data_IF_971605681185
#
_entry.id   IF_971605681185
#
_cell.length_a   1.000
_cell.length_b   1.000
_cell.length_c   1.000
_cell.angle_alpha   90.00
_cell.angle_beta   90.00
_cell.angle_gamma   90.00
#
_symmetry.space_group_name_H-M   'P 1'
#
loop_
_entity.id
_entity.type
_entity.pdbx_description
1 polymer ?
#
# COMPACT_ATOMS: atom_id res chain seq x y z
N UNK A 1 7.84 19.10 1.71
CA UNK A 1 8.22 19.41 0.15
C UNK A 1 9.01 17.59 0.13
N UNK A 2 9.92 17.23 1.66
CA UNK A 2 10.71 16.38 0.32
C UNK A 2 9.85 15.12 -0.05
N UNK A 3 8.50 14.92 0.84
CA UNK A 3 7.72 13.43 0.07
C UNK A 3 7.05 13.88 -1.06
N UNK A 4 6.92 14.97 -1.84
CA UNK A 4 6.54 15.32 -2.69
C UNK A 4 7.66 15.00 -3.98
N UNK A 5 8.44 15.02 -3.80
CA UNK A 5 10.16 15.18 -4.10
C UNK A 5 10.07 13.40 -4.32
N UNK A 6 9.83 12.94 -3.12
CA UNK A 6 10.27 11.46 -3.41
C UNK A 6 9.07 10.87 -4.15
N UNK A 7 7.80 11.62 -3.69
CA UNK A 7 6.78 11.14 -5.13
C UNK A 7 7.36 11.01 -6.60
N UNK A 8 7.56 12.20 -6.91
CA UNK A 8 8.31 12.24 -7.85
C UNK A 8 9.06 11.50 -8.35
N UNK A 9 10.18 10.79 -7.39
CA UNK A 9 11.25 10.21 -7.64
C UNK A 9 10.86 8.22 -7.70
N UNK A 10 9.48 8.27 -7.22
CA UNK A 10 9.39 7.09 -7.70
C UNK A 10 8.98 6.70 -8.86
N UNK A 11 8.32 7.55 -9.38
CA UNK A 11 7.92 7.43 -11.61
C UNK A 11 9.19 7.94 -11.97
N UNK A 12 10.27 8.46 -11.55
CA UNK A 12 11.38 8.24 -12.35
C UNK A 12 12.26 7.15 -12.26
N UNK A 13 12.20 6.73 -11.11
CA UNK A 13 12.94 5.47 -10.67
C UNK A 13 12.12 4.23 -11.45
N UNK A 14 10.84 3.84 -11.38
CA UNK A 14 9.96 3.02 -11.89
C UNK A 14 10.18 3.40 -13.80
N UNK A 15 10.13 4.12 -14.31
CA UNK A 15 10.33 4.48 -15.57
C UNK A 15 11.96 3.99 -16.29
N UNK A 16 13.01 4.15 -15.22
CA UNK A 16 14.25 3.92 -15.35
C UNK A 16 14.64 2.21 -15.28
N UNK A 17 13.48 1.83 -14.32
CA UNK A 17 13.07 0.60 -13.88
C UNK A 17 12.94 0.09 -15.19
N UNK A 18 12.09 0.25 -15.78
CA UNK A 18 11.29 -0.14 -16.93
C UNK A 18 12.39 -0.48 -18.20
N UNK A 19 12.52 0.63 -18.40
CA UNK A 19 13.93 1.12 -19.55
C UNK A 19 14.90 0.12 -19.70
N UNK A 20 15.22 -0.01 -17.98
CA UNK A 20 16.73 -0.88 -17.74
C UNK A 20 16.80 -2.48 -18.32
N UNK A 21 14.79 -2.96 -18.09
CA UNK A 21 14.28 -4.15 -18.41
C UNK A 21 13.49 -4.06 -19.70
N UNK A 22 14.37 -4.46 -20.88
CA UNK A 22 13.31 -4.29 -22.07
C UNK A 22 12.03 -5.25 -22.07
N UNK A 23 12.61 -6.50 -22.12
CA UNK A 23 11.17 -7.64 -21.73
C UNK A 23 10.17 -6.87 -21.31
N UNK A 24 10.42 -6.70 -19.70
CA UNK A 24 9.19 -6.20 -19.20
C UNK A 24 8.66 -4.80 -19.64
N UNK A 25 9.23 -4.03 -20.14
CA UNK A 25 8.65 -2.52 -21.30
C UNK A 25 7.85 -3.32 -22.36
N UNK A 26 8.41 -4.42 -22.94
CA UNK A 26 7.79 -5.07 -23.85
C UNK A 26 6.45 -5.59 -23.68
N UNK A 27 6.14 -6.66 -22.87
CA UNK A 27 5.38 -6.83 -21.99
C UNK A 27 4.48 -5.88 -21.78
N UNK A 28 4.54 -4.40 -21.01
CA UNK A 28 3.76 -3.75 -20.38
C UNK A 28 3.38 -2.77 -21.68
N UNK A 29 3.41 -2.82 -22.93
CA UNK A 29 3.08 -2.29 -23.63
C UNK A 29 2.44 -3.24 -24.98
N UNK A 30 2.07 -4.45 -24.63
CA UNK A 30 1.59 -5.34 -25.23
C UNK A 30 0.06 -5.08 -25.44
N UNK A 31 -0.46 -4.96 -24.38
CA UNK A 31 -1.86 -4.69 -24.00
C UNK A 31 -2.46 -3.31 -24.81
N UNK A 32 -1.62 -2.55 -25.12
CA UNK A 32 -1.87 -1.00 -25.36
C UNK A 32 -1.93 -1.63 -26.81
N UNK A 33 -1.08 -2.26 -27.69
CA UNK A 33 -0.56 -2.70 -29.12
C UNK A 33 -1.60 -3.53 -29.78
N UNK A 34 -2.24 -4.42 -28.47
CA UNK A 34 -2.97 -5.58 -29.03
C UNK A 34 -4.45 -4.61 -29.17
N UNK A 35 -4.94 -3.76 -28.01
CA UNK A 35 -5.58 -3.07 -28.15
C UNK A 35 -6.13 -2.21 -29.76
N UNK A 36 -4.59 -1.36 -30.08
CA UNK A 36 -5.00 -0.44 -30.99
C UNK A 36 -5.24 -1.63 -32.62
N UNK A 37 -4.32 -2.71 -32.61
CA UNK A 37 -4.58 -3.54 -33.45
C UNK A 37 -5.99 -4.06 -33.58
N UNK A 38 -6.54 -4.37 -32.45
CA UNK A 38 -7.63 -4.68 -32.41
C UNK A 38 -8.74 -3.74 -32.85
N UNK A 39 -8.85 -2.42 -32.60
CA UNK A 39 -9.63 -1.19 -33.03
C UNK A 39 -9.62 -0.82 -34.51
N UNK A 40 -8.40 -0.68 -34.33
CA UNK A 40 -7.97 -0.50 -36.66
C UNK A 40 -9.04 -1.51 -36.71
N UNK A 41 -8.68 -2.75 -36.50
CA UNK A 41 -9.11 -3.78 -37.20
C UNK A 41 -10.74 -3.71 -37.59
N UNK A 42 -11.34 -2.87 -36.73
CA UNK A 42 -12.88 -3.09 -35.98
C UNK A 42 -12.85 -1.67 -37.26
N UNK A 43 -12.25 -0.72 -36.82
CA UNK A 43 -12.55 0.43 -37.78
C UNK A 43 -12.86 0.32 -39.08
N UNK A 44 -11.61 -0.57 -39.62
CA UNK A 44 -11.56 -0.62 -41.24
C UNK A 44 -12.87 -1.74 -41.22
N UNK A 45 -13.04 -2.47 -40.91
CA UNK A 45 -14.13 -3.26 -41.20
C UNK A 45 -15.64 -2.80 -40.66
N UNK A 46 -15.75 -1.77 -40.02
CA UNK A 46 -16.74 -0.41 -40.11
C UNK A 46 -16.92 0.23 -41.55
N UNK A 47 -15.36 0.48 -41.83
CA UNK A 47 -15.48 1.35 -42.76
C UNK A 47 -15.85 0.99 -44.37
N UNK A 48 -15.45 -0.83 -44.41
CA UNK A 48 -16.15 -1.38 -45.25
C UNK A 48 -17.57 -2.00 -45.07
N UNK A 49 -17.92 -1.98 -43.86
CA UNK A 49 -19.25 -2.37 -43.49
C UNK A 49 -20.36 -1.26 -43.52
N UNK A 50 -20.21 -0.32 -43.41
CA UNK A 50 -21.30 0.69 -42.31
C UNK A 50 -22.27 0.64 -43.72
N UNK A 51 -21.61 1.08 -45.31
CA UNK A 51 -22.38 1.00 -46.74
C UNK A 51 -23.79 -0.21 -46.42
N UNK A 52 -22.77 -1.33 -46.31
CA UNK A 52 -23.80 -2.52 -46.44
C UNK A 52 -25.10 -2.57 -45.32
N UNK A 53 -24.28 -2.46 -43.99
CA UNK A 53 -24.86 -2.11 -42.85
C UNK A 53 -26.08 -0.98 -42.84
N UNK A 54 -25.91 -0.01 -43.53
CA UNK A 54 -27.39 1.17 -43.18
C UNK A 54 -27.83 0.68 -44.95
N UNK A 55 -27.21 0.18 -45.94
CA UNK A 55 -28.69 -0.65 -47.06
C UNK A 55 -29.56 -1.21 -46.08
N UNK A 56 -28.93 -2.09 -45.16
CA UNK A 56 -29.85 -3.07 -44.43
C UNK A 56 -30.89 -2.68 -43.75
N UNK A 57 -30.91 -1.93 -42.88
CA UNK A 57 -30.94 -0.78 -41.76
C UNK A 57 -32.50 0.09 -42.58
N UNK A 58 -32.05 0.51 -43.61
CA UNK A 58 -32.48 1.39 -44.40
C UNK A 58 -33.84 0.58 -45.68
N UNK A 59 -34.36 -0.26 -45.52
CA UNK A 59 -35.34 -0.95 -46.59
C UNK A 59 -36.61 0.11 -47.13
N UNK A 60 -37.25 0.77 -46.02
CA UNK A 60 -37.75 2.16 -46.14
C UNK A 60 -37.83 3.30 -47.17
N UNK A 61 -36.35 3.04 -47.56
CA UNK A 61 -35.78 4.04 -48.70
C UNK A 61 -35.77 3.80 -50.16
N UNK A 62 -35.44 2.76 -50.17
CA UNK A 62 -35.55 2.21 -51.74
C UNK A 62 -36.34 2.38 -53.02
N UNK A 63 -37.74 2.84 -52.02
CA UNK A 63 -38.56 3.68 -53.23
C UNK A 63 -38.46 5.19 -53.60
N UNK A 64 -36.78 6.00 -53.04
CA UNK A 64 -36.69 6.87 -53.07
C UNK A 64 -36.21 7.15 -54.53
N UNK A 65 -36.57 8.58 -54.75
CA UNK A 65 -35.82 9.12 -56.11
C UNK A 65 -34.26 9.31 -55.87
N UNK A 66 -33.80 8.77 -56.36
CA UNK A 66 -31.96 9.58 -57.18
C UNK A 66 -32.11 10.80 -57.37
N UNK A 67 -31.21 11.81 -56.67
CA UNK A 67 -30.49 11.69 -55.64
C UNK A 67 -30.60 11.66 -54.10
N UNK A 68 -31.45 11.83 -53.67
CA UNK A 68 -32.49 11.73 -52.66
C UNK A 68 -31.87 10.80 -51.80
N UNK A 69 -31.78 9.46 -52.14
CA UNK A 69 -31.55 8.16 -51.51
C UNK A 69 -30.02 8.11 -51.08
N UNK A 70 -29.55 8.30 -52.62
CA UNK A 70 -28.20 8.33 -52.31
C UNK A 70 -27.61 9.44 -51.39
N UNK A 71 -27.62 10.80 -50.93
CA UNK A 71 -27.28 11.44 -50.29
C UNK A 71 -28.11 11.29 -48.68
N UNK A 72 -28.90 10.12 -48.50
CA UNK A 72 -29.73 10.31 -46.70
C UNK A 72 -28.06 8.56 -46.45
N UNK A 73 -28.59 7.57 -47.34
CA UNK A 73 -27.82 6.86 -46.68
C UNK A 73 -26.54 6.77 -46.68
N UNK A 74 -25.44 7.98 -47.73
CA UNK A 74 -23.90 8.47 -47.41
C UNK A 74 -24.07 9.41 -46.30
N UNK A 75 -25.08 10.25 -45.71
CA UNK A 75 -25.46 10.70 -44.04
C UNK A 75 -25.41 9.90 -43.52
N UNK A 76 -25.99 8.69 -43.72
CA UNK A 76 -26.30 8.18 -42.39
C UNK A 76 -24.76 7.12 -42.30
N UNK A 77 -24.24 6.34 -43.55
CA UNK A 77 -22.91 5.80 -43.35
C UNK A 77 -21.96 6.90 -42.68
N UNK A 78 -21.87 8.18 -43.01
CA UNK A 78 -21.07 8.87 -42.25
C UNK A 78 -21.20 8.51 -40.71
N UNK A 79 -22.27 9.28 -40.48
CA UNK A 79 -22.72 8.88 -39.08
C UNK A 79 -22.32 8.03 -38.21
N UNK A 80 -22.90 6.67 -38.77
CA UNK A 80 -22.13 5.54 -37.87
C UNK A 80 -20.86 5.37 -37.79
N UNK A 81 -20.00 5.72 -38.85
CA UNK A 81 -18.56 5.68 -39.22
C UNK A 81 -18.13 6.95 -38.07
N UNK A 82 -18.52 7.99 -38.14
CA UNK A 82 -18.22 8.95 -36.29
C UNK A 82 -18.73 8.57 -35.50
N UNK A 83 -19.93 7.75 -35.13
CA UNK A 83 -20.46 6.98 -34.28
C UNK A 83 -19.44 6.18 -33.43
N UNK A 84 -18.65 5.24 -34.70
CA UNK A 84 -18.41 4.37 -34.22
C UNK A 84 -16.36 4.53 -34.02
N UNK A 85 -16.34 5.80 -34.78
CA UNK A 85 -15.01 5.85 -34.16
C UNK A 85 -14.81 7.05 -32.53
N UNK A 86 -15.98 7.74 -33.18
CA UNK A 86 -16.56 8.57 -31.05
C UNK A 86 -16.51 6.92 -29.87
N UNK A 87 -17.22 6.23 -30.23
CA UNK A 87 -17.17 4.84 -28.92
C UNK A 87 -15.71 4.29 -29.16
N UNK A 88 -14.97 4.03 -30.58
CA UNK A 88 -13.86 3.62 -30.62
C UNK A 88 -12.50 4.18 -29.66
N UNK A 89 -12.98 5.60 -29.86
CA UNK A 89 -11.84 6.76 -29.00
C UNK A 89 -12.30 6.56 -27.54
N UNK A 90 -13.63 6.52 -26.96
CA UNK A 90 -13.71 6.56 -25.69
C UNK A 90 -13.58 5.26 -24.63
N UNK A 91 -13.50 4.14 -25.31
CA UNK A 91 -13.71 2.93 -25.32
C UNK A 91 -12.30 2.01 -25.00
N UNK A 92 -11.24 3.12 -26.17
CA UNK A 92 -9.75 2.81 -26.23
C UNK A 92 -9.38 2.26 -25.04
N UNK A 93 -9.62 3.48 -23.74
CA UNK A 93 -8.52 3.61 -22.61
C UNK A 93 -9.19 2.56 -21.50
N UNK A 94 -10.37 2.43 -21.93
CA UNK A 94 -10.78 1.68 -20.73
C UNK A 94 -10.72 -0.28 -21.30
N UNK A 95 -10.75 -0.58 -22.34
CA UNK A 95 -10.11 -1.78 -23.15
C UNK A 95 -8.62 -2.11 -23.27
N UNK A 96 -7.66 -0.93 -23.26
CA UNK A 96 -6.28 -1.47 -22.59
C UNK A 96 -6.23 -1.53 -21.69
N UNK A 97 -6.86 -1.05 -20.64
CA UNK A 97 -6.67 -1.10 -19.06
C UNK A 97 -7.41 -2.63 -18.57
N UNK A 98 -8.55 -2.80 -18.86
CA UNK A 98 -9.32 -4.36 -19.23
C UNK A 98 -8.17 -5.79 -19.91
N UNK A 99 -7.72 -5.44 -20.89
CA UNK A 99 -6.69 -6.09 -21.24
C UNK A 99 -4.96 -6.01 -20.66
N UNK A 100 -4.79 -4.96 -20.33
CA UNK A 100 -3.03 -4.95 -19.29
C UNK A 100 -3.55 -5.39 -18.01
N UNK A 101 -4.50 -5.61 -17.43
CA UNK A 101 -4.69 -5.69 -16.15
C UNK A 101 -3.57 -7.56 -15.94
N UNK A 102 -3.33 -8.31 -16.72
CA UNK A 102 -2.79 -9.46 -15.83
C UNK A 102 -1.46 -9.24 -16.82
N UNK A 103 -0.97 -8.34 -17.52
CA UNK A 103 0.58 -7.69 -18.11
C UNK A 103 1.09 -7.13 -16.85
N UNK A 104 -0.22 -5.87 -16.17
CA UNK A 104 0.47 -5.31 -14.96
C UNK A 104 0.89 -6.33 -13.85
N UNK A 105 0.07 -7.12 -13.29
CA UNK A 105 0.30 -7.99 -12.50
C UNK A 105 1.46 -8.86 -12.34
N UNK A 106 1.58 -9.46 -13.80
CA UNK A 106 3.19 -9.50 -13.64
C UNK A 106 4.34 -8.76 -13.77
N UNK A 107 4.09 -7.59 -14.74
CA UNK A 107 5.34 -6.70 -14.39
C UNK A 107 5.29 -6.25 -13.06
N UNK A 108 4.27 -5.63 -12.22
CA UNK A 108 4.41 -6.03 -11.08
C UNK A 108 5.31 -6.69 -9.84
N UNK A 109 4.48 -8.14 -10.19
CA UNK A 109 5.42 -9.33 -9.85
C UNK A 109 6.96 -9.52 -10.02
N UNK A 110 7.61 -8.89 -11.36
CA UNK A 110 8.81 -9.07 -12.15
C UNK A 110 9.60 -8.08 -11.13
N UNK A 111 8.87 -7.07 -10.88
CA UNK A 111 9.36 -5.62 -9.93
C UNK A 111 9.72 -6.40 -8.78
N UNK A 112 9.16 -6.71 -8.09
CA UNK A 112 8.77 -7.69 -6.64
C UNK A 112 10.07 -8.84 -6.81
N UNK A 113 10.29 -9.64 -7.28
CA UNK A 113 10.95 -10.76 -7.60
C UNK A 113 12.93 -10.08 -7.95
N UNK A 114 12.59 -8.71 -8.62
CA UNK A 114 14.07 -8.11 -8.94
C UNK A 114 14.64 -7.65 -7.60
N UNK A 115 13.85 -6.96 -7.02
CA UNK A 115 14.22 -6.51 -6.09
C UNK A 115 14.19 -6.94 -4.60
N UNK A 116 13.31 -7.85 -4.20
CA UNK A 116 13.33 -8.99 -3.35
C UNK A 116 14.25 -10.35 -3.12
N UNK A 117 14.85 -10.45 -4.29
CA UNK A 117 15.35 -11.82 -4.87
C UNK A 117 15.14 -13.07 -4.62
N UNK A 118 13.76 -13.09 -4.12
CA UNK A 118 12.53 -14.16 -3.75
C UNK A 118 11.66 -14.54 -4.22
N UNK A 119 10.54 -15.66 -4.13
CA UNK A 119 9.27 -15.66 -5.00
C UNK A 119 8.36 -14.06 -4.58
N UNK A 120 7.35 -13.43 -5.35
CA UNK A 120 6.61 -12.25 -5.49
C UNK A 120 5.57 -12.89 -4.66
N UNK A 121 4.77 -11.97 -3.66
CA UNK A 121 3.89 -12.21 -2.87
C UNK A 121 2.39 -12.74 -3.55
N UNK A 122 1.94 -13.82 -2.78
CA UNK A 122 0.82 -14.11 -3.16
C UNK A 122 -0.65 -14.27 -2.00
N UNK A 123 -1.30 -13.58 -2.69
CA UNK A 123 -2.19 -13.47 -1.32
C UNK A 123 -3.32 -14.88 -0.89
N UNK A 124 -2.31 -16.17 -1.55
CA UNK A 124 -2.99 -17.54 -0.79
C UNK A 124 -5.09 -17.43 -1.32
N UNK A 125 -5.02 -16.49 -1.66
CA UNK A 125 -6.80 -16.53 -1.57
C UNK A 125 -7.62 -17.35 -3.45
N UNK A 126 -8.83 -18.17 -2.98
CA UNK A 126 -9.09 -18.56 -4.29
C UNK A 126 -9.56 -17.59 -5.03
N UNK A 127 -9.74 -17.78 -6.61
CA UNK A 127 -9.73 -16.79 -8.04
C UNK A 127 -10.99 -15.84 -7.84
N UNK A 128 -12.06 -17.11 -6.90
CA UNK A 128 -13.46 -16.57 -7.05
C UNK A 128 -13.82 -15.42 -5.98
N UNK A 129 -13.07 -15.92 -4.88
CA UNK A 129 -12.83 -14.72 -3.62
C UNK A 129 -12.04 -13.73 -3.58
N UNK A 130 -10.71 -13.84 -5.03
CA UNK A 130 -10.06 -12.38 -5.23
C UNK A 130 -11.23 -11.60 -5.74
N UNK A 131 -11.28 -11.78 -7.05
CA UNK A 131 -12.61 -11.69 -7.88
C UNK A 131 -13.52 -10.83 -6.84
N UNK A 132 -14.47 -11.34 -6.32
CA UNK A 132 -15.58 -10.55 -5.59
C UNK A 132 -15.07 -9.25 -4.68
N UNK A 133 -13.77 -9.41 -4.14
CA UNK A 133 -13.22 -8.95 -3.14
C UNK A 133 -13.03 -7.57 -3.80
N UNK A 134 -12.26 -7.91 -5.27
CA UNK A 134 -11.62 -6.66 -6.46
C UNK A 134 -12.74 -5.96 -6.77
N UNK A 135 -14.20 -6.65 -7.15
CA UNK A 135 -15.12 -6.28 -7.65
C UNK A 135 -15.70 -5.10 -7.15
N UNK A 136 -15.95 -5.67 -5.66
CA UNK A 136 -16.47 -4.73 -4.15
C UNK A 136 -15.71 -3.88 -4.16
N UNK A 137 -14.06 -4.13 -4.05
CA UNK A 137 -13.47 -2.86 -3.77
C UNK A 137 -13.62 -1.66 -5.00
N UNK A 138 -13.26 -1.97 -6.14
CA UNK A 138 -13.52 -1.20 -7.37
C UNK A 138 -14.87 -0.35 -7.26
N UNK A 139 -16.23 -1.11 -6.78
CA UNK A 139 -17.41 -0.36 -6.94
C UNK A 139 -16.93 0.67 -6.26
N UNK A 140 -16.79 0.19 -4.45
CA UNK A 140 -16.75 1.41 -3.82
C UNK A 140 -15.49 2.70 -4.10
N UNK A 141 -14.49 2.27 -4.75
CA UNK A 141 -13.86 3.32 -5.23
C UNK A 141 -14.58 4.29 -6.44
N UNK A 142 -14.76 3.94 -7.54
CA UNK A 142 -16.33 4.05 -8.25
C UNK A 142 -16.81 5.10 -7.82
N UNK A 143 -17.53 4.46 -6.75
CA UNK A 143 -18.58 5.63 -5.65
C UNK A 143 -17.95 6.24 -5.20
N UNK A 144 -16.89 6.90 -4.31
CA UNK A 144 -16.10 7.67 -4.07
C UNK A 144 -15.61 8.42 -5.02
N UNK A 145 -14.82 8.08 -6.03
CA UNK A 145 -14.93 9.15 -7.48
C UNK A 145 -15.43 9.84 -7.69
N UNK A 146 -16.76 9.13 -8.13
CA UNK A 146 -18.26 9.51 -8.57
C UNK A 146 -19.12 11.20 -7.81
N UNK A 147 -18.66 10.56 -6.72
CA UNK A 147 -18.87 11.62 -5.33
C UNK A 147 -18.11 12.91 -5.12
N UNK A 148 -17.14 12.80 -5.63
CA UNK A 148 -15.99 13.93 -5.48
C UNK A 148 -16.25 14.53 -6.61
N UNK A 149 -16.46 13.89 -8.04
CA UNK A 149 -16.71 13.99 -9.34
C UNK A 149 -17.94 15.34 -9.57
N UNK A 150 -19.16 14.70 -8.66
CA UNK A 150 -20.12 15.17 -8.56
C UNK A 150 -19.80 16.56 -8.17
N UNK A 151 -19.45 16.25 -6.57
CA UNK A 151 -19.08 17.33 -5.87
C UNK A 151 -17.89 19.00 -6.88
N UNK A 152 -17.22 18.40 -6.95
CA UNK A 152 -15.85 19.29 -7.84
C UNK A 152 -16.78 19.71 -9.42
N UNK A 153 -17.91 18.93 -9.70
CA UNK A 153 -18.41 19.44 -10.96
C UNK A 153 -19.62 20.39 -10.59
N UNK A 154 -20.39 20.37 -9.16
CA UNK A 154 -21.10 21.82 -8.81
C UNK A 154 -20.33 22.83 -8.51
N UNK A 155 -18.95 22.49 -7.81
CA UNK A 155 -18.27 23.74 -7.27
C UNK A 155 -17.58 24.63 -8.79
N UNK A 156 -17.81 23.71 -9.49
CA UNK A 156 -17.16 24.41 -11.33
C UNK A 156 -18.23 25.61 -11.65
N UNK A 157 -19.61 25.70 -11.23
CA UNK A 157 -20.11 26.63 -11.64
C UNK A 157 -19.97 28.06 -10.91
N UNK A 158 -19.12 27.68 -9.54
CA UNK A 158 -18.80 29.11 -9.05
C UNK A 158 -17.79 30.06 -9.62
N UNK A 159 -18.51 31.31 -10.11
CA UNK A 159 -16.95 32.18 -10.78
C UNK A 159 -16.14 32.16 -10.10
N UNK A 160 -15.04 32.68 -10.47
CA UNK A 160 -13.19 32.54 -10.40
C UNK A 160 -13.01 31.44 -9.51
N UNK A 161 -13.44 30.78 -8.94
CA UNK A 161 -13.01 29.37 -7.64
C UNK A 161 -13.52 28.27 -8.97
N UNK A 162 -14.35 28.26 -9.56
CA UNK A 162 -14.61 27.01 -10.21
C UNK A 162 -13.64 27.20 -11.78
N UNK A 163 -13.02 27.98 -11.86
CA UNK A 163 -11.79 28.12 -13.30
C UNK A 163 -10.56 27.40 -13.18
N UNK A 164 -10.31 28.29 -11.82
CA UNK A 164 -8.81 27.66 -11.26
C UNK A 164 -8.38 26.56 -9.95
N UNK A 165 -9.07 27.02 -9.58
CA UNK A 165 -9.08 26.37 -7.88
C UNK A 165 -9.43 24.57 -8.14
N UNK A 166 -10.75 24.87 -8.55
CA UNK A 166 -10.99 23.57 -8.55
C UNK A 166 -10.68 21.95 -10.01
N UNK A 167 -9.98 22.85 -10.92
CA UNK A 167 -9.29 21.70 -11.49
C UNK A 167 -8.27 21.48 -11.16
N UNK A 168 -7.43 22.09 -10.18
CA UNK A 168 -6.10 22.04 -9.41
C UNK A 168 -6.51 20.69 -8.19
N UNK A 169 -7.88 21.22 -7.92
CA UNK A 169 -7.88 20.12 -6.68
C UNK A 169 -8.75 18.76 -7.25
N UNK A 170 -9.48 19.08 -8.64
CA UNK A 170 -9.14 18.12 -9.69
C UNK A 170 -8.10 16.59 -10.08
N UNK A 171 -7.47 17.54 -10.48
CA UNK A 171 -5.72 16.49 -10.44
C UNK A 171 -5.35 16.37 -9.24
N UNK A 172 -5.42 17.06 -8.18
CA UNK A 172 -5.29 16.26 -6.78
C UNK A 172 -5.54 15.28 -6.61
N UNK A 173 -6.98 15.19 -6.53
CA UNK A 173 -8.13 13.90 -5.84
C UNK A 173 -8.07 13.10 -7.14
N UNK A 174 -7.68 12.75 -8.61
CA UNK A 174 -7.25 12.36 -9.73
C UNK A 174 -5.74 11.57 -9.59
N UNK A 175 -4.99 12.46 -9.27
CA UNK A 175 -3.70 11.90 -8.85
C UNK A 175 -3.52 10.80 -7.20
N UNK A 176 -4.79 10.90 -6.43
CA UNK A 176 -4.65 9.97 -5.22
C UNK A 176 -4.93 8.69 -5.56
N UNK A 177 -6.35 8.60 -6.40
CA UNK A 177 -6.74 7.62 -6.65
C UNK A 177 -5.48 6.88 -7.57
N UNK A 178 -5.45 7.57 -9.43
CA UNK A 178 -4.71 7.15 -10.14
C UNK A 178 -3.51 6.42 -8.92
N UNK A 179 -2.85 6.61 -8.27
CA UNK A 179 -2.04 6.02 -7.25
C UNK A 179 -2.48 4.94 -6.19
N UNK A 180 -3.58 5.33 -5.79
CA UNK A 180 -4.14 3.98 -5.43
C UNK A 180 -4.48 2.95 -6.14
N UNK A 181 -5.21 3.34 -7.44
CA UNK A 181 -5.00 2.03 -8.46
C UNK A 181 -4.09 1.49 -9.21
N UNK A 182 -2.84 2.23 -9.15
CA UNK A 182 -1.30 1.48 -9.44
C UNK A 182 -0.80 0.62 -8.57
N UNK A 183 -0.98 1.14 -7.20
CA UNK A 183 -0.51 0.69 -5.45
C UNK A 183 -1.41 -0.51 -5.50
N UNK A 184 -2.55 -0.52 -6.08
CA UNK A 184 -3.54 -1.57 -6.09
C UNK A 184 -2.70 -3.28 -6.07
N UNK A 185 -2.41 -3.00 -7.35
CA UNK A 185 -2.01 -4.64 -7.44
C UNK A 185 -0.94 -4.92 -6.77
N UNK A 186 0.12 -4.18 -6.28
CA UNK A 186 1.07 -4.60 -5.30
C UNK A 186 0.70 -4.79 -4.19
N UNK A 187 -0.13 -4.03 -3.59
CA UNK A 187 -0.74 -4.31 -2.49
C UNK A 187 -1.81 -5.44 -2.36
N UNK A 188 -2.41 -5.58 -2.95
CA UNK A 188 -3.66 -7.02 -3.10
C UNK A 188 -2.88 -8.19 -3.32
N UNK A 189 -1.71 -8.41 -4.17
CA UNK A 189 -0.89 -9.97 -3.76
C UNK A 189 -0.14 -9.68 -2.40
N UNK A 190 -0.17 -8.73 -1.43
CA UNK A 190 0.16 -8.77 -0.28
C UNK A 190 -1.18 -9.13 0.91
N UNK A 191 -2.48 -9.46 0.16
CA UNK A 191 -3.57 -10.15 0.93
C UNK A 191 -4.20 -8.54 1.31
N UNK A 192 -3.66 -7.14 1.43
CA UNK A 192 -4.11 -6.17 1.97
C UNK A 192 -5.42 -5.65 1.08
N UNK A 193 -6.50 -5.13 2.27
CA UNK A 193 -7.81 -4.99 1.55
C UNK A 193 -7.48 -3.19 1.74
N UNK A 194 -9.22 -2.92 0.90
CA UNK A 194 -8.55 -1.78 0.64
C UNK A 194 -9.22 -0.60 1.83
N UNK A 195 -9.24 -0.73 3.03
CA UNK A 195 -9.23 0.09 4.12
C UNK A 195 -7.92 0.14 4.92
N UNK A 196 -7.02 -0.28 4.74
CA UNK A 196 -5.94 -0.46 5.08
C UNK A 196 -5.11 0.47 3.68
N UNK A 197 -5.45 0.07 2.75
CA UNK A 197 -4.40 0.51 1.69
C UNK A 197 -5.00 2.04 2.16
N UNK A 198 -6.13 2.48 1.76
CA UNK A 198 -6.08 3.99 1.63
C UNK A 198 -5.57 4.38 2.82
N UNK A 199 -5.62 3.95 4.21
CA UNK A 199 -4.90 4.02 5.37
C UNK A 199 -3.27 4.65 4.92
N UNK A 200 -3.11 3.57 4.52
CA UNK A 200 -1.39 3.79 3.90
C UNK A 200 -0.95 4.98 3.14
N UNK A 201 -1.63 5.13 1.93
CA UNK A 201 -1.73 5.99 1.19
C UNK A 201 -1.79 7.48 1.90
N UNK A 202 -2.73 7.89 3.26
CA UNK A 202 -3.32 8.61 3.07
C UNK A 202 -2.12 9.33 4.33
N UNK A 203 -1.63 8.51 5.19
CA UNK A 203 -0.57 9.13 6.15
C UNK A 203 0.54 9.55 5.54
N UNK A 204 0.74 8.95 4.02
CA UNK A 204 2.47 9.39 2.90
C UNK A 204 1.25 10.40 2.45
N UNK A 205 0.59 11.23 2.49
CA UNK A 205 -0.35 12.23 1.22
C UNK A 205 0.46 12.75 0.58
N UNK A 206 1.74 13.60 0.73
CA UNK A 206 2.18 14.16 -0.07
C UNK A 206 3.07 13.79 -0.78
N UNK A 207 3.33 12.15 -0.52
CA UNK A 207 4.48 11.33 -1.18
C UNK A 207 3.47 10.83 -2.23
N UNK A 208 2.21 10.25 -2.29
CA UNK A 208 0.86 9.41 -3.32
C UNK A 208 0.67 10.81 -3.92
N UNK A 209 0.27 12.06 -3.56
CA UNK A 209 0.69 13.20 -4.85
C UNK A 209 1.28 13.31 -5.43
N UNK A 210 3.01 13.19 -5.13
CA UNK A 210 4.02 13.80 -5.73
C UNK A 210 3.76 12.96 -6.44
N UNK A 211 3.77 11.56 -6.59
CA UNK A 211 3.15 10.21 -7.32
C UNK A 211 2.79 10.15 -8.62
N UNK A 212 1.10 10.73 -8.01
CA UNK A 212 0.30 10.69 -8.90
C UNK A 212 0.08 12.09 -9.87
N UNK A 213 0.12 13.06 -9.01
CA UNK A 213 -0.83 14.70 -9.52
C UNK A 213 0.87 14.18 -11.26
N UNK A 214 1.49 14.62 -11.47
CA UNK A 214 2.64 14.40 -12.89
C UNK A 214 1.82 13.72 -13.69
N UNK A 215 1.57 12.11 -13.00
CA UNK A 215 0.88 11.31 -13.36
C UNK A 215 -0.11 11.26 -14.49
N UNK A 216 -1.18 11.97 -13.48
CA UNK A 216 -2.90 12.31 -14.04
C UNK A 216 -2.56 13.30 -15.22
N UNK A 217 -1.50 14.22 -14.84
CA UNK A 217 -1.22 15.52 -15.68
C UNK A 217 -1.09 14.92 -17.31
N UNK A 218 0.11 13.53 -17.07
CA UNK A 218 0.46 13.34 -18.18
C UNK A 218 -0.08 12.14 -19.09
N UNK A 219 -0.90 11.68 -18.33
CA UNK A 219 -2.14 10.68 -18.57
C UNK A 219 -3.17 11.23 -19.78
N UNK A 220 -3.30 13.11 -19.08
CA UNK A 220 -4.20 13.80 -20.33
C UNK A 220 -3.98 13.36 -21.83
N UNK A 221 -2.89 13.11 -22.09
CA UNK A 221 -2.53 12.63 -23.48
C UNK A 221 -2.65 10.85 -23.61
N UNK A 222 -3.40 10.59 -24.23
CA UNK A 222 -3.61 9.20 -24.22
C UNK A 222 -2.19 8.15 -24.66
N UNK A 223 -1.29 8.74 -25.85
CA UNK A 223 -0.58 8.14 -26.21
C UNK A 223 0.91 8.22 -25.13
N UNK A 224 1.09 9.12 -24.69
CA UNK A 224 1.83 9.60 -23.28
C UNK A 224 1.58 8.45 -22.23
N UNK A 225 0.13 8.10 -21.78
CA UNK A 225 0.02 7.56 -21.22
C UNK A 225 0.32 5.59 -21.21
N UNK A 226 -0.11 5.49 -22.63
CA UNK A 226 0.42 4.04 -23.40
C UNK A 226 1.96 4.11 -22.62
N UNK A 227 3.00 4.80 -22.83
CA UNK A 227 4.01 4.86 -22.48
C UNK A 227 4.59 4.90 -21.19
N UNK A 228 4.16 5.54 -20.48
CA UNK A 228 4.20 6.17 -19.21
C UNK A 228 3.82 4.46 -17.95
N UNK A 229 2.63 3.87 -18.92
CA UNK A 229 2.28 3.11 -18.12
C UNK A 229 3.23 1.75 -17.39
N UNK A 230 3.87 1.29 -18.05
CA UNK A 230 4.75 -0.18 -17.46
C UNK A 230 5.89 0.81 -16.42
N UNK A 231 6.42 1.52 -16.49
CA UNK A 231 7.00 2.49 -15.79
C UNK A 231 6.22 2.86 -14.32
N UNK A 232 4.77 3.30 -14.44
CA UNK A 232 4.23 3.43 -13.64
C UNK A 232 3.94 2.75 -12.78
N UNK A 233 3.44 1.71 -13.21
CA UNK A 233 3.43 0.38 -12.32
C UNK A 233 4.77 -0.06 -11.42
N UNK A 234 5.51 0.16 -11.84
CA UNK A 234 7.16 -0.42 -11.44
C UNK A 234 7.42 0.92 -10.82
N UNK A 235 7.28 2.32 -10.77
CA UNK A 235 7.37 2.77 -9.46
C UNK A 235 6.03 2.90 -8.24
N UNK A 236 5.03 2.47 -8.59
CA UNK A 236 3.96 2.11 -7.85
C UNK A 236 4.28 1.07 -6.76
N UNK A 237 4.99 0.16 -7.67
CA UNK A 237 5.37 -1.52 -6.98
C UNK A 237 6.55 -0.91 -5.97
N UNK A 238 7.62 -0.10 -5.86
CA UNK A 238 8.81 0.41 -5.69
C UNK A 238 8.17 1.15 -4.47
N UNK A 239 7.54 1.79 -4.42
CA UNK A 239 7.01 3.01 -3.76
C UNK A 239 5.96 2.24 -2.07
N UNK A 240 5.62 1.61 -3.04
CA UNK A 240 4.65 0.02 -1.60
C UNK A 240 5.36 -0.56 -1.19
N UNK A 241 6.67 -1.14 -1.77
CA UNK A 241 8.16 -1.94 -1.07
C UNK A 241 8.40 -0.67 0.47
N UNK A 242 9.00 0.47 -0.24
CA UNK A 242 9.03 1.71 0.96
C UNK A 242 8.33 1.72 1.96
N UNK A 243 7.32 1.76 1.70
CA UNK A 243 6.20 2.40 2.14
C UNK A 243 5.93 1.19 3.44
N UNK A 244 5.92 0.34 2.80
CA UNK A 244 5.32 -1.52 4.08
C UNK A 244 6.87 -1.65 4.92
N UNK A 245 8.08 -1.06 4.52
CA UNK A 245 9.22 -1.39 5.11
C UNK A 245 9.59 -0.21 6.21
N UNK A 246 9.19 0.86 5.89
CA UNK A 246 8.83 2.10 6.41
C UNK A 246 7.82 1.86 8.01
N UNK A 247 6.77 1.41 7.64
CA UNK A 247 5.53 1.00 8.04
C UNK A 247 6.14 -0.25 9.90
N UNK A 248 6.72 -1.44 9.27
CA UNK A 248 6.96 -2.67 9.82
C UNK A 248 8.14 -1.74 10.76
N UNK A 249 9.11 -0.76 10.62
CA UNK A 249 10.47 -0.35 11.31
C UNK A 249 9.34 0.67 12.26
N UNK A 250 8.54 1.87 11.46
CA UNK A 250 8.00 2.22 12.99
C UNK A 250 6.95 1.93 14.00
N UNK A 251 6.27 0.49 13.27
CA UNK A 251 6.30 0.10 14.51
C UNK A 251 6.80 -0.92 15.52
N UNK A 252 7.78 -1.67 14.81
CA UNK A 252 9.07 -1.96 15.87
C UNK A 252 9.54 -1.29 16.66
N UNK A 253 9.43 -0.15 16.24
CA UNK A 253 10.48 1.10 17.35
C UNK A 253 9.15 1.43 18.18
N UNK A 254 7.91 1.63 18.10
CA UNK A 254 6.89 2.00 18.59
C UNK A 254 6.45 0.69 19.99
N UNK A 255 6.82 -0.64 19.58
CA UNK A 255 6.78 -1.45 20.09
C UNK A 255 7.51 -1.67 21.45
N UNK A 256 9.06 -1.21 20.83
CA UNK A 256 10.13 -1.21 21.96
C UNK A 256 9.82 -0.32 22.69
N UNK A 257 9.33 0.94 22.06
CA UNK A 257 8.87 2.33 23.16
C UNK A 257 8.07 2.31 24.11
N UNK A 258 7.53 1.01 23.60
CA UNK A 258 6.13 0.62 24.94
C UNK A 258 6.31 -0.78 25.66
N UNK A 259 7.37 -1.13 25.66
CA UNK A 259 8.01 -2.63 26.32
C UNK A 259 8.86 -1.47 27.26
N UNK A 260 9.62 -1.13 27.19
CA UNK A 260 10.43 0.42 27.67
C UNK A 260 9.45 0.68 28.66
N UNK A 261 8.18 1.63 28.50
CA UNK A 261 7.56 2.25 29.20
C UNK A 261 6.46 1.08 30.01
N UNK A 262 6.52 0.08 29.99
CA UNK A 262 5.31 -0.71 30.71
C UNK A 262 6.41 -1.14 31.46
N UNK A 263 7.95 -1.58 31.40
CA UNK A 263 9.01 -1.68 32.50
C UNK A 263 9.23 -0.65 33.35
N UNK A 264 9.22 0.27 32.90
CA UNK A 264 9.54 1.40 33.83
C UNK A 264 8.14 1.24 35.04
N UNK A 265 6.98 1.37 34.86
CA UNK A 265 5.69 1.16 34.91
C UNK A 265 5.91 -0.01 36.49
N UNK A 266 6.38 -1.45 35.74
CA UNK A 266 6.09 -2.07 36.63
C UNK A 266 7.18 -1.83 37.83
N UNK A 267 8.40 -1.84 37.56
CA UNK A 267 9.87 -1.32 38.30
C UNK A 267 9.34 0.00 39.35
N UNK A 268 8.56 1.16 38.69
CA UNK A 268 7.79 1.71 39.77
C UNK A 268 6.84 1.21 40.77
N UNK A 269 6.06 0.24 40.00
CA UNK A 269 5.23 -0.17 41.40
C UNK A 269 5.60 -0.93 42.22
N UNK A 270 6.58 -2.23 41.59
CA UNK A 270 7.81 -2.76 42.80
C UNK A 270 8.41 -1.85 44.07
N UNK A 271 9.16 -0.66 43.74
CA UNK A 271 9.68 0.04 44.26
C UNK A 271 8.34 0.86 45.47
N UNK A 272 7.05 0.87 45.07
CA UNK A 272 6.23 1.43 45.50
C UNK A 272 5.47 0.36 46.72
N UNK A 273 5.00 -0.95 46.46
CA UNK A 273 4.97 -2.14 47.09
C UNK A 273 6.30 -1.86 48.25
N UNK A 274 7.69 -1.88 47.79
CA UNK A 274 8.90 -2.24 48.83
C UNK A 274 8.45 -1.09 49.78
N UNK A 275 8.26 0.34 49.33
CA UNK A 275 7.89 1.35 50.26
C UNK A 275 6.82 1.22 50.93
N UNK A 276 5.74 0.71 50.79
CA UNK A 276 4.68 0.36 51.38
C UNK A 276 4.89 -0.14 52.66
N UNK A 277 5.29 -1.84 52.32
CA UNK A 277 5.96 -3.16 53.12
C UNK A 277 6.72 -2.43 54.45
N UNK A 278 8.06 -1.04 53.89
CA UNK A 278 8.64 -1.09 54.94
C UNK A 278 8.07 0.22 55.68
N UNK A 279 6.88 1.06 55.24
CA UNK A 279 6.53 1.65 56.17
C UNK A 279 5.52 1.51 56.95
N UNK A 280 5.23 0.34 57.03
CA UNK A 280 4.18 -1.04 58.09
C UNK A 280 5.06 -1.62 58.87
N UNK A 281 6.39 -1.86 58.65
CA UNK A 281 7.37 -2.59 59.40
C UNK A 281 7.89 -1.48 60.32
N UNK A 282 7.95 -0.43 59.72
CA UNK A 282 8.12 0.71 61.03
C UNK A 282 7.41 1.32 61.91
N UNK A 283 5.95 1.28 61.10
CA UNK A 283 5.08 1.21 62.35
C UNK A 283 4.74 0.23 63.13
N UNK A 284 4.57 -0.54 62.92
CA UNK A 284 4.61 -1.65 63.72
C UNK A 284 5.37 -1.64 65.14
N UNK A 285 6.91 -1.36 64.52
CA UNK A 285 7.95 -1.34 65.32
C UNK A 285 7.83 -0.58 66.38
N UNK A 286 7.43 0.78 65.82
CA UNK A 286 6.71 1.98 66.85
C UNK A 286 5.76 1.86 67.91
N UNK A 287 4.68 0.82 66.91
CA UNK A 287 4.04 0.41 68.19
C UNK A 287 4.34 -0.66 68.96
N UNK A 288 5.41 -1.60 68.98
CA UNK A 288 5.79 -2.28 70.16
C UNK A 288 6.52 -1.85 70.94
N UNK A 289 7.16 -0.46 70.59
CA UNK A 289 8.05 0.57 71.61
C UNK A 289 7.36 1.00 72.41
N UNK A 290 6.04 1.54 72.26
CA UNK A 290 4.95 1.88 72.82
C UNK A 290 4.96 1.54 74.52
N UNK A 291 4.38 0.75 73.64
CA UNK A 291 3.75 -0.98 74.95
C UNK A 291 4.87 -1.23 75.87
N UNK A 292 6.42 -1.20 75.52
CA UNK A 292 7.25 -1.92 76.39
C UNK A 292 7.43 -0.41 76.96
N UNK A 293 7.23 0.20 77.84
CA UNK A 293 7.41 1.52 78.69
C UNK A 293 7.48 0.99 80.04
N UNK A 294 8.61 0.72 80.68
CA UNK A 294 8.52 0.98 82.45
C UNK A 294 9.93 -0.15 82.80
N UNK A 295 10.65 0.18 82.82
CA UNK A 295 11.72 -0.59 83.55
C UNK A 295 11.74 -0.30 85.13
N UNK A 296 11.35 -1.22 85.93
CA UNK A 296 11.57 -1.21 87.45
C UNK A 296 12.95 -1.61 87.60
N UNK A 297 13.61 -1.01 88.50
CA UNK A 297 14.84 -1.21 89.44
C UNK A 297 15.18 -2.03 90.22
N UNK A 298 15.67 -3.22 89.55
CA UNK A 298 16.43 -3.86 91.16
C UNK A 298 17.59 -3.75 91.03
N UNK A 299 18.41 -3.48 91.93
CA UNK A 299 20.04 -3.65 91.61
C UNK A 299 20.24 -5.00 91.89
N UNK A 300 21.43 -5.19 91.65
CA UNK A 300 22.37 -6.57 91.70
C UNK A 300 23.45 -6.72 91.22
N UNK A 301 24.46 -6.57 91.71
CA UNK A 301 26.41 -6.46 91.33
C UNK A 301 26.79 -7.81 91.05
N UNK A 302 28.07 -8.21 90.51
CA UNK A 302 28.15 -8.83 89.18
C UNK A 302 29.18 -10.23 89.61
N UNK A 303 28.82 -11.10 88.71
CA UNK A 303 29.71 -12.44 88.40
C UNK A 303 30.36 -12.84 87.35
N UNK A 304 32.13 -12.09 87.59
CA UNK A 304 32.78 -12.35 86.07
C UNK A 304 33.04 -14.16 85.81
N UNK A 305 32.91 -14.83 85.21
CA UNK A 305 34.11 -15.63 84.59
C UNK A 305 34.00 -16.14 82.96
N UNK A 306 34.60 -15.31 82.12
CA UNK A 306 35.61 -16.30 82.13
C UNK A 306 35.97 -17.52 80.99
N UNK A 307 36.20 -17.04 79.78
CA UNK A 307 37.15 -17.47 78.79
C UNK A 307 36.24 -18.58 77.57
N UNK A 308 36.89 -18.19 76.34
CA UNK A 308 36.77 -18.94 75.68
C UNK A 308 37.11 -18.89 73.86
N UNK A 309 38.15 -18.68 73.66
CA UNK A 309 38.69 -18.46 72.17
C UNK A 309 37.84 -19.68 71.37
N UNK A 310 37.19 -19.30 70.35
CA UNK A 310 37.88 -19.93 68.91
C UNK A 310 37.39 -19.62 67.75
N UNK A 311 38.77 -19.31 67.05
CA UNK A 311 38.86 -19.04 65.90
C UNK A 311 38.59 -20.36 65.26
N UNK A 312 38.41 -20.47 63.76
CA UNK A 312 38.71 -21.55 62.41
C UNK A 312 38.11 -20.84 61.47
N UNK A 313 38.48 -19.97 60.60
CA UNK A 313 39.33 -20.28 58.80
C UNK A 313 38.76 -21.38 58.16
N UNK A 314 38.62 -21.26 56.96
CA UNK A 314 38.63 -22.19 55.93
C UNK A 314 37.29 -21.64 54.75
N UNK A 315 37.62 -21.57 53.65
CA UNK A 315 38.27 -21.76 52.58
C UNK A 315 37.36 -21.87 51.47
N UNK A 316 37.52 -21.43 50.69
CA UNK A 316 36.88 -21.89 49.21
C UNK A 316 38.34 -22.94 48.83
N UNK A 317 38.01 -23.64 47.74
CA UNK A 317 37.88 -23.73 46.61
C UNK A 317 37.25 -24.68 45.35
N UNK A 318 37.38 -23.51 43.85
CA UNK A 318 38.05 -24.46 42.96
C UNK A 318 37.25 -24.98 41.87
N UNK A 319 36.99 -24.78 40.72
CA UNK A 319 37.88 -24.76 39.42
C UNK A 319 37.47 -26.05 38.60
N UNK A 320 37.16 -26.59 37.99
CA UNK A 320 37.52 -27.57 36.80
C UNK A 320 36.29 -27.40 36.01
N UNK A 321 36.42 -26.86 34.97
CA UNK A 321 37.29 -27.63 33.45
C UNK A 321 36.66 -28.22 32.27
N UNK A 322 36.35 -28.54 31.60
CA UNK A 322 36.72 -29.10 29.72
C UNK A 322 35.79 -30.51 30.05
N UNK A 323 35.06 -30.29 28.12
CA UNK A 323 35.06 -31.41 27.51
C UNK A 323 34.13 -30.76 26.50
N UNK A 324 34.51 -30.23 25.20
CA UNK A 324 34.93 -31.15 23.89
C UNK A 324 34.13 -32.32 23.78
N UNK A 325 33.41 -31.86 22.28
CA UNK A 325 32.94 -32.61 21.23
C UNK A 325 32.05 -32.36 20.12
N UNK A 326 32.70 -31.55 19.11
CA UNK A 326 32.41 -31.40 18.05
C UNK A 326 32.74 -33.35 17.76
N UNK A 327 32.23 -33.32 16.25
CA UNK A 327 31.32 -33.01 15.02
C UNK A 327 30.25 -33.53 14.33
N UNK A 328 29.73 -32.80 13.16
CA UNK A 328 29.30 -33.35 12.02
C UNK A 328 28.40 -34.34 11.42
N UNK A 329 26.80 -33.88 11.32
CA UNK A 329 26.11 -34.88 10.06
C UNK A 329 25.49 -33.83 9.15
N UNK A 330 26.50 -33.66 7.99
CA UNK A 330 25.64 -33.16 6.70
C UNK A 330 24.97 -34.15 6.16
N UNK A 331 23.86 -33.99 4.95
CA UNK A 331 22.93 -34.43 4.09
C UNK A 331 22.80 -35.76 3.36
N UNK A 332 21.84 -35.91 3.21
CA UNK A 332 21.27 -36.18 1.38
C UNK A 332 20.37 -35.68 0.98
N UNK A 333 20.26 -34.94 0.00
CA UNK A 333 19.75 -34.70 -1.52
C UNK A 333 18.77 -36.05 -1.74
N UNK A 334 17.27 -35.58 -2.53
CA UNK A 334 16.41 -35.80 -3.39
C UNK A 334 15.70 -35.09 -3.34
#
# INVERSE_FOLDING_TARGET
MRDLGAGFGYLVKGQRWAAGHGRSLGVGLLPGLITLVLYVGALIGLAYGADDFVGWATPFADDWSSPWLGLFRGCLTALVFALGLFLAVISFTAVTLLVGQPFYEKLSADVDRSESGGAAPESGLSLGRELWISARDSLRILIRVGCYGVLLFALGFVPVIGQSVIPAIGFCVTGFFLTEELTAVALQRRGMELRPRLALLRSRRLLTLGFGVPLAVAFVVPLVAIFLMPGAVAGATLMVRDLLDESDADDQTRGADDETRGGDGETRRAGDETRRADGETRRAGDETRRVGGEPRRVGGEPRRVGGGLRRADGQSPGAGAMGDGDPARTPPAL
#
